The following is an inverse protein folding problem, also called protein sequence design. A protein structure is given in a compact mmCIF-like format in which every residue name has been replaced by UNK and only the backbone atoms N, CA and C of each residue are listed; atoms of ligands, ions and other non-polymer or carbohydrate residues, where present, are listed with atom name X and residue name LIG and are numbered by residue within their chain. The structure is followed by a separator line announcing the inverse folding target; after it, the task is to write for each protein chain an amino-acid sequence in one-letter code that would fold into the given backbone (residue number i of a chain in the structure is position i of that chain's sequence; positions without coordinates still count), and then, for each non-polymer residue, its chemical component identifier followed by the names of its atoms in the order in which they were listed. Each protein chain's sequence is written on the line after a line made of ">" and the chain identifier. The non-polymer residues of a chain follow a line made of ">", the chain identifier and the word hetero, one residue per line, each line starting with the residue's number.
data_IF_384071229535
#
_entry.id   IF_384071229535
#
_cell.length_a   1.000
_cell.length_b   1.000
_cell.length_c   1.000
_cell.angle_alpha   90.00
_cell.angle_beta   90.00
_cell.angle_gamma   90.00
#
_symmetry.space_group_name_H-M   'P 1'
#
loop_
_entity.id
_entity.type
_entity.pdbx_description
1 polymer ?
#
# COMPACT_ATOMS: atom_id res chain seq x y z
N UNK A 1 14.47 -18.16 4.89
CA UNK A 1 13.70 -18.45 3.87
C UNK A 1 14.86 -18.52 2.12
N UNK A 2 15.26 -20.01 1.25
CA UNK A 2 15.90 -19.72 0.66
C UNK A 2 15.51 -18.93 -0.45
N UNK A 3 16.44 -18.14 -1.28
CA UNK A 3 15.74 -16.86 -2.57
C UNK A 3 15.27 -15.61 -1.98
N UNK A 4 15.75 -15.08 -0.79
CA UNK A 4 15.87 -13.57 -0.26
C UNK A 4 16.70 -12.94 0.31
N UNK A 5 17.48 -12.04 -0.66
CA UNK A 5 18.41 -11.31 0.06
C UNK A 5 18.57 -10.35 1.59
N UNK A 6 17.25 -10.05 1.30
CA UNK A 6 17.32 -9.30 2.80
C UNK A 6 15.63 -9.21 3.21
N UNK A 7 15.51 -8.88 4.31
CA UNK A 7 14.14 -9.11 5.07
C UNK A 7 14.60 -7.79 5.58
N UNK A 8 12.96 -6.74 5.61
CA UNK A 8 13.33 -5.29 6.32
C UNK A 8 11.68 -5.88 7.34
N UNK A 9 11.85 -5.60 8.37
CA UNK A 9 10.75 -5.43 9.04
C UNK A 9 10.46 -4.32 9.84
N UNK A 10 8.89 -4.09 10.82
CA UNK A 10 8.62 -3.53 11.65
C UNK A 10 7.80 -3.98 12.49
N UNK A 11 7.70 -4.41 13.80
CA UNK A 11 6.75 -4.93 14.80
C UNK A 11 6.59 -4.50 15.68
N UNK A 12 5.70 -4.79 16.60
CA UNK A 12 5.54 -4.08 18.18
C UNK A 12 5.84 -5.09 19.20
N UNK A 13 6.42 -5.01 20.07
CA UNK A 13 6.81 -5.66 20.91
C UNK A 13 6.23 -7.19 21.39
N UNK A 14 4.59 -6.32 21.59
CA UNK A 14 3.69 -7.55 21.71
C UNK A 14 2.87 -8.61 20.84
N UNK A 15 3.98 -8.71 19.68
CA UNK A 15 2.98 -8.87 18.32
C UNK A 15 1.85 -8.74 17.84
N UNK A 16 1.11 -7.98 18.26
CA UNK A 16 0.29 -7.12 17.76
C UNK A 16 0.07 -6.63 16.23
N UNK A 17 1.28 -6.10 16.08
CA UNK A 17 1.17 -5.64 14.57
C UNK A 17 2.39 -5.90 13.96
N UNK A 18 2.75 -6.51 12.83
CA UNK A 18 3.95 -6.07 12.10
C UNK A 18 4.20 -6.28 10.68
N UNK A 19 4.83 -5.66 9.70
CA UNK A 19 5.37 -5.52 8.45
C UNK A 19 6.13 -5.84 8.12
N UNK A 20 6.41 -6.35 6.88
CA UNK A 20 7.88 -6.78 6.35
C UNK A 20 8.17 -6.47 4.84
N UNK A 21 9.27 -6.31 4.32
CA UNK A 21 9.40 -6.34 2.79
C UNK A 21 10.21 -6.82 2.62
N UNK A 22 9.90 -7.95 1.54
CA UNK A 22 11.49 -9.34 1.31
C UNK A 22 12.37 -8.69 0.05
N UNK A 23 13.23 -8.33 -0.52
CA UNK A 23 13.87 -8.54 -1.86
C UNK A 23 14.67 -9.67 -1.80
N UNK A 24 14.44 -10.27 -3.10
CA UNK A 24 14.84 -11.30 -3.80
C UNK A 24 16.41 -11.10 -3.88
N UNK A 25 16.89 -12.25 -3.76
CA UNK A 25 18.42 -12.44 -4.05
C UNK A 25 18.86 -12.05 -5.35
N UNK A 26 17.63 -12.20 -6.45
CA UNK A 26 17.95 -11.79 -7.78
C UNK A 26 18.24 -10.98 -8.10
N UNK A 27 17.60 -10.01 -7.22
CA UNK A 27 17.56 -8.47 -7.47
C UNK A 27 19.03 -7.46 -7.08
N UNK A 28 19.71 -7.10 -7.63
CA UNK A 28 21.06 -6.04 -7.05
C UNK A 28 20.31 -4.81 -6.92
N UNK A 29 20.79 -4.44 -5.36
CA UNK A 29 20.10 -3.83 -4.81
C UNK A 29 20.87 -2.78 -3.88
N UNK A 30 20.80 -1.30 -3.93
CA UNK A 30 21.79 -0.46 -2.82
C UNK A 30 20.98 -0.05 -2.00
N UNK A 31 21.32 -0.37 -0.31
CA UNK A 31 20.16 0.69 0.87
C UNK A 31 20.44 1.80 0.46
N UNK A 32 19.66 2.90 0.52
CA UNK A 32 19.80 3.96 0.77
C UNK A 32 19.25 4.09 2.42
N UNK A 33 18.16 4.02 2.58
CA UNK A 33 17.65 4.56 3.84
C UNK A 33 16.56 3.44 4.46
N UNK A 34 16.27 3.33 5.41
CA UNK A 34 15.30 2.79 6.55
C UNK A 34 14.87 3.01 7.18
N UNK A 35 13.24 3.27 7.15
CA UNK A 35 12.45 4.10 8.67
C UNK A 35 11.89 2.95 8.92
N UNK A 36 11.41 2.77 10.28
CA UNK A 36 10.55 1.72 10.99
C UNK A 36 10.04 2.27 11.67
N UNK A 37 8.17 1.81 11.94
CA UNK A 37 7.82 2.72 13.26
C UNK A 37 8.09 1.75 14.34
N UNK A 38 7.15 2.29 15.24
CA UNK A 38 7.78 2.48 17.02
C UNK A 38 7.01 0.71 16.73
N UNK A 39 5.23 1.32 16.40
CA UNK A 39 4.22 0.40 16.55
C UNK A 39 4.20 -0.74 15.50
N UNK A 40 4.90 -0.69 14.71
CA UNK A 40 5.19 -1.68 14.04
C UNK A 40 3.96 -1.82 12.45
N UNK A 41 3.21 -0.34 12.40
CA UNK A 41 2.47 -0.15 11.58
C UNK A 41 2.85 0.13 10.15
N UNK A 42 4.02 1.01 10.15
CA UNK A 42 4.64 0.82 8.71
C UNK A 42 6.32 0.73 8.57
N UNK A 43 6.46 0.38 7.17
CA UNK A 43 8.33 0.46 7.14
C UNK A 43 8.36 0.66 5.95
N UNK A 44 9.08 1.83 5.57
CA UNK A 44 9.43 2.40 4.36
C UNK A 44 11.15 2.17 4.27
N UNK A 45 11.68 1.77 2.91
CA UNK A 45 12.64 1.54 2.74
C UNK A 45 13.36 2.42 1.05
N UNK A 46 14.84 3.23 1.04
CA UNK A 46 15.20 3.34 0.06
C UNK A 46 15.78 2.77 -0.65
N UNK A 47 15.64 2.34 -1.93
CA UNK A 47 17.04 1.59 -2.63
C UNK A 47 17.01 2.18 -4.05
N UNK A 48 18.48 1.88 -4.31
CA UNK A 48 18.19 2.29 -5.83
C UNK A 48 18.63 0.89 -6.69
N UNK A 49 17.96 0.33 -7.48
CA UNK A 49 18.11 -0.77 -8.37
C UNK A 49 19.02 0.05 -9.76
N UNK A 50 17.68 0.73 -10.75
CA UNK A 50 18.75 1.46 -11.84
C UNK A 50 18.62 2.98 -11.34
N UNK A 51 17.01 2.79 -10.71
CA UNK A 51 17.09 4.12 -10.20
C UNK A 51 16.59 4.28 -8.70
N UNK A 52 16.37 5.12 -8.00
CA UNK A 52 16.18 5.44 -6.75
C UNK A 52 14.42 5.07 -6.69
N UNK A 53 13.96 4.44 -5.96
CA UNK A 53 13.09 3.62 -5.31
C UNK A 53 12.75 3.91 -4.03
N UNK A 54 11.29 4.49 -3.30
CA UNK A 54 11.17 3.89 -2.23
C UNK A 54 9.74 3.06 -2.42
N UNK A 55 9.80 1.67 -1.03
CA UNK A 55 8.88 1.57 -1.16
C UNK A 55 8.22 1.62 0.32
N UNK A 56 7.11 1.73 0.60
CA UNK A 56 6.50 1.70 1.65
C UNK A 56 5.12 0.71 1.84
N UNK A 57 5.18 -0.35 3.14
CA UNK A 57 4.89 -1.04 3.56
C UNK A 57 3.69 -0.32 4.80
N UNK A 58 2.40 -0.59 4.88
CA UNK A 58 1.45 -0.16 5.91
C UNK A 58 0.66 -1.19 6.25
N UNK A 59 0.53 -0.95 7.63
CA UNK A 59 -0.64 -2.07 8.18
C UNK A 59 -1.56 -1.13 8.99
N UNK A 60 -2.50 -0.64 8.41
CA UNK A 60 -3.35 0.23 8.89
C UNK A 60 -4.25 -0.05 10.18
N UNK A 61 -4.06 0.14 11.85
CA UNK A 61 -5.30 -0.15 12.82
C UNK A 61 -6.79 -0.25 11.52
N UNK A 62 -7.48 -1.41 12.70
CA UNK A 62 -8.57 -1.80 12.32
C UNK A 62 -9.45 -0.98 12.70
N UNK A 63 -9.56 0.09 13.49
CA UNK A 63 -10.15 0.98 14.12
C UNK A 63 -9.41 2.91 13.71
N UNK A 64 -10.35 3.25 12.72
CA UNK A 64 -9.81 4.92 12.20
C UNK A 64 -8.83 4.62 11.19
N UNK A 65 -9.13 3.51 10.00
CA UNK A 65 -7.95 3.41 9.24
C UNK A 65 -7.97 3.83 8.10
N UNK A 66 -9.11 4.99 7.63
CA UNK A 66 -8.87 5.94 6.47
C UNK A 66 -7.84 7.25 7.09
N UNK A 67 -8.51 7.35 8.21
CA UNK A 67 -7.99 8.56 9.10
C UNK A 67 -5.86 8.18 9.27
N UNK A 68 -5.92 7.19 9.92
CA UNK A 68 -4.44 6.75 9.89
C UNK A 68 -3.65 6.49 8.62
N UNK A 69 -3.70 6.34 7.19
CA UNK A 69 -3.60 6.04 6.13
C UNK A 69 -3.40 7.38 5.65
N UNK A 70 -4.33 8.51 5.68
CA UNK A 70 -4.50 10.14 5.38
C UNK A 70 -3.39 10.34 5.91
N UNK A 71 -3.53 10.59 7.56
CA UNK A 71 -2.39 10.97 8.19
C UNK A 71 -0.79 10.50 7.76
N UNK A 72 -0.50 8.85 7.36
CA UNK A 72 1.03 8.25 6.86
C UNK A 72 1.42 9.13 5.42
N UNK A 73 -0.01 9.35 4.30
CA UNK A 73 0.62 10.12 3.01
C UNK A 73 0.82 11.36 3.39
N UNK A 74 -0.15 11.97 3.99
CA UNK A 74 0.13 13.44 4.03
C UNK A 74 1.54 13.57 5.03
N UNK A 75 2.20 12.77 5.83
CA UNK A 75 3.56 13.25 6.33
C UNK A 75 4.52 12.78 5.51
N UNK A 76 4.50 11.80 4.32
CA UNK A 76 5.23 11.34 3.73
C UNK A 76 5.48 12.16 2.40
N UNK A 77 4.68 13.18 1.97
CA UNK A 77 4.49 14.58 1.10
C UNK A 77 6.02 15.15 1.04
N UNK A 78 6.34 15.32 -0.08
CA UNK A 78 7.76 16.10 -0.54
C UNK A 78 9.30 14.65 -0.08
N UNK A 79 8.91 13.53 0.58
CA UNK A 79 9.58 12.47 0.02
C UNK A 79 9.53 11.37 -1.05
N UNK A 80 9.04 11.37 -1.72
CA UNK A 80 7.90 10.78 -2.76
C UNK A 80 8.38 10.99 -4.17
N UNK A 81 9.49 11.16 -4.64
CA UNK A 81 10.11 10.91 -6.00
C UNK A 81 9.80 9.36 -6.54
N UNK A 82 9.06 8.53 -6.91
CA UNK A 82 8.89 7.27 -7.72
C UNK A 82 8.78 6.20 -5.72
N UNK A 83 7.79 6.66 -5.81
CA UNK A 83 6.98 5.72 -4.43
C UNK A 83 6.61 4.66 -5.12
N UNK A 84 6.37 3.56 -4.30
CA UNK A 84 5.04 2.16 -4.07
C UNK A 84 4.71 2.03 -2.79
N UNK A 85 3.63 2.64 -2.52
CA UNK A 85 2.83 2.49 -1.38
C UNK A 85 1.88 1.05 -1.81
N UNK A 86 2.05 0.30 -0.28
CA UNK A 86 1.76 -1.29 -0.52
C UNK A 86 0.98 -1.12 0.92
N UNK A 87 -0.09 -2.34 0.78
CA UNK A 87 -0.18 -2.82 2.45
C UNK A 87 -1.86 -2.73 2.75
N UNK A 88 -1.97 -3.79 4.04
CA UNK A 88 -3.33 -3.61 4.26
C UNK A 88 -3.47 -2.18 5.18
N UNK A 89 -4.86 -1.28 3.91
CA UNK A 89 -5.09 -0.12 4.53
C UNK A 89 -6.67 -0.78 5.28
N UNK A 90 -7.28 -1.39 5.88
CA UNK A 90 -8.17 -1.56 6.62
C UNK A 90 -9.48 -0.99 6.09
N UNK A 91 -9.61 -1.04 4.52
CA UNK A 91 -10.22 -0.32 4.37
C UNK A 91 -10.77 -0.31 2.58
N UNK A 92 -12.25 -0.49 2.37
CA UNK A 92 -12.47 -0.19 0.75
C UNK A 92 -11.87 0.95 0.25
N UNK A 93 -11.32 1.06 -0.74
CA UNK A 93 -11.37 2.60 -1.27
C UNK A 93 -12.63 3.22 -2.63
N UNK A 94 -13.20 2.47 -2.95
CA UNK A 94 -14.31 2.44 -3.67
C UNK A 94 -15.22 1.30 -3.61
N UNK A 95 -16.66 1.70 -4.12
CA UNK A 95 -17.53 0.87 -3.70
C UNK A 95 -17.20 -0.81 -4.84
N UNK A 96 -16.84 -0.86 -5.15
CA UNK A 96 -15.99 -2.04 -6.15
C UNK A 96 -15.20 -2.98 -5.25
N UNK A 97 -14.56 -2.57 -4.30
CA UNK A 97 -14.03 -3.07 -3.23
C UNK A 97 -14.69 -3.75 -2.13
N UNK A 98 -16.02 -3.61 -2.26
CA UNK A 98 -16.96 -4.29 -1.45
C UNK A 98 -17.88 -5.70 -2.34
N UNK A 99 -17.86 -6.59 -1.86
CA UNK A 99 -18.89 -7.36 -2.26
C UNK A 99 -20.54 -7.12 -2.20
N UNK A 100 -20.65 -6.25 -1.62
CA UNK A 100 -22.49 -5.15 -1.45
C UNK A 100 -22.58 -4.40 -2.22
N UNK A 101 -20.99 -3.56 -2.73
CA UNK A 101 -21.14 -2.39 -3.64
C UNK A 101 -21.95 -1.21 -2.75
N UNK A 102 -21.62 -1.30 -1.38
CA UNK A 102 -21.94 0.14 -0.79
C UNK A 102 -21.60 1.13 -0.95
N UNK A 103 -21.93 2.64 -0.69
CA UNK A 103 -20.95 3.37 -0.78
C UNK A 103 -20.19 3.35 0.23
N UNK A 104 -19.09 4.12 -0.04
CA UNK A 104 -17.61 4.77 0.61
C UNK A 104 -18.54 5.17 1.63
N UNK A 105 -17.56 5.27 3.31
CA UNK A 105 -18.17 6.44 4.32
C UNK A 105 -17.66 8.29 4.07
N UNK A 106 -17.59 8.89 4.83
CA UNK A 106 -16.82 9.96 4.67
C UNK A 106 -15.50 10.01 5.15
N UNK A 107 -14.70 9.66 6.17
CA UNK A 107 -13.36 9.02 6.02
C UNK A 107 -13.34 8.49 5.33
N UNK A 108 -13.52 7.58 4.54
CA UNK A 108 -13.02 6.68 3.35
C UNK A 108 -12.63 8.34 2.03
N UNK A 109 -13.77 8.65 2.17
CA UNK A 109 -14.43 9.38 1.01
C UNK A 109 -13.01 10.97 1.24
N UNK A 110 -12.71 11.25 2.76
CA UNK A 110 -11.65 12.11 2.96
C UNK A 110 -10.56 11.32 2.52
N UNK A 111 -9.89 10.12 2.72
CA UNK A 111 -8.52 9.47 2.46
C UNK A 111 -8.46 10.04 0.23
N UNK A 112 -9.69 9.22 0.40
CA UNK A 112 -9.65 9.46 -1.57
C UNK A 112 -9.20 11.40 -2.25
N UNK A 113 -10.07 12.05 -1.47
CA UNK A 113 -9.69 13.44 -1.54
C UNK A 113 -8.35 13.54 -1.45
N UNK A 114 -7.57 13.24 0.04
CA UNK A 114 -6.17 13.16 -0.29
C UNK A 114 -5.46 12.67 -1.02
N UNK A 115 -5.28 11.45 -1.70
CA UNK A 115 -4.58 10.40 -2.22
C UNK A 115 -5.05 11.68 -3.91
N UNK A 116 -6.13 12.08 -4.39
CA UNK A 116 -6.24 12.94 -5.75
C UNK A 116 -5.37 14.20 -5.02
N UNK A 117 -5.46 14.73 -4.12
CA UNK A 117 -4.34 15.88 -3.59
C UNK A 117 -2.79 15.62 -3.80
N UNK A 118 -2.30 14.81 -3.64
CA UNK A 118 -1.16 14.17 -3.68
C UNK A 118 -0.52 13.30 -4.81
N UNK A 119 -1.92 13.38 -5.81
CA UNK A 119 -1.67 12.53 -7.51
C UNK A 119 -1.14 11.07 -7.29
N UNK A 120 -1.85 10.53 -6.24
CA UNK A 120 -1.76 9.04 -5.71
C UNK A 120 -2.77 8.39 -6.33
N UNK A 121 -2.91 7.33 -6.76
CA UNK A 121 -3.79 6.36 -7.58
C UNK A 121 -3.46 4.90 -7.22
N UNK A 122 -4.72 3.97 -7.29
CA UNK A 122 -4.31 2.89 -6.45
C UNK A 122 -4.22 2.02 -7.96
N UNK A 123 -3.19 1.97 -8.43
CA UNK A 123 -2.84 1.00 -9.51
C UNK A 123 -3.23 -0.09 -9.95
N UNK A 124 -3.64 -1.35 -9.19
CA UNK A 124 -4.81 -2.37 -9.64
C UNK A 124 -5.97 -1.68 -9.84
N UNK A 125 -6.33 -0.65 -9.06
CA UNK A 125 -8.02 -0.23 -9.54
C UNK A 125 -7.85 0.01 -11.04
N UNK A 126 -6.78 0.96 -11.39
CA UNK A 126 -6.46 1.52 -12.69
C UNK A 126 -6.35 0.75 -14.01
N UNK A 127 -5.91 -0.80 -13.81
CA UNK A 127 -5.65 -1.45 -14.74
C UNK A 127 -6.82 -2.27 -14.30
N UNK A 128 -7.60 -2.41 -13.63
CA UNK A 128 -8.32 -3.65 -13.41
C UNK A 128 -10.14 -2.75 -12.88
N UNK A 129 -10.37 -1.68 -13.61
CA UNK A 129 -11.82 -0.77 -13.16
C UNK A 129 -13.00 -1.94 -12.68
N UNK A 130 -13.39 -2.83 -13.26
CA UNK A 130 -14.65 -3.58 -13.32
C UNK A 130 -14.81 -4.99 -12.97
N UNK A 131 -13.19 -5.18 -12.60
CA UNK A 131 -12.49 -6.42 -11.80
C UNK A 131 -12.79 -6.38 -10.20
N UNK A 132 -14.06 -7.47 -9.79
CA UNK A 132 -14.07 -7.38 -8.43
C UNK A 132 -13.25 -8.43 -7.60
N UNK A 133 -12.36 -8.34 -6.84
CA UNK A 133 -11.89 -8.89 -6.42
C UNK A 133 -11.25 -8.62 -4.92
N UNK A 134 -11.49 -9.80 -4.33
CA UNK A 134 -11.58 -9.20 -2.40
C UNK A 134 -10.07 -10.01 -2.16
N UNK A 135 -9.73 -9.55 -0.70
CA UNK A 135 -8.43 -9.62 -0.10
C UNK A 135 -9.05 -10.18 1.73
N UNK A 136 -9.82 -10.08 1.37
CA UNK A 136 -10.89 -10.18 2.64
C UNK A 136 -11.99 -10.63 3.17
N UNK A 137 -12.50 -11.34 4.08
CA UNK A 137 -13.48 -12.02 4.62
C UNK A 137 -13.99 -11.51 5.59
N UNK A 138 -15.29 -10.97 5.85
CA UNK A 138 -16.02 -11.02 6.82
C UNK A 138 -16.87 -11.97 7.41
N UNK A 139 -16.52 -13.21 8.20
CA UNK A 139 -17.50 -13.97 8.90
C UNK A 139 -18.59 -13.55 9.81
N UNK A 140 -18.38 -12.44 10.33
CA UNK A 140 -19.78 -11.70 11.09
C UNK A 140 -20.58 -11.25 10.11
N UNK A 141 -20.32 -10.56 8.91
CA UNK A 141 -21.54 -10.17 7.64
C UNK A 141 -21.53 -11.17 6.80
N UNK A 142 -20.46 -12.04 6.45
CA UNK A 142 -21.19 -12.51 5.12
C UNK A 142 -20.41 -11.91 3.84
N UNK A 143 -19.64 -11.08 4.00
CA UNK A 143 -19.72 -9.86 3.05
C UNK A 143 -17.50 -9.99 2.44
N UNK A 144 -17.42 -9.61 1.42
CA UNK A 144 -15.60 -9.77 1.01
C UNK A 144 -15.70 -8.55 0.67
N UNK A 145 -14.29 -8.22 1.14
CA UNK A 145 -13.90 -6.75 1.00
C UNK A 145 -12.59 -7.06 0.62
N UNK A 146 -11.96 -5.60 -0.38
CA UNK A 146 -10.39 -5.66 -1.11
C UNK A 146 -10.06 -4.71 0.08
N UNK A 147 -9.20 -4.88 0.85
CA UNK A 147 -8.70 -3.54 2.03
C UNK A 147 -7.16 -3.63 1.73
N UNK A 148 -6.63 -4.90 1.14
CA UNK A 148 -4.83 -4.64 0.53
C UNK A 148 -4.90 -3.55 -0.77
N UNK A 149 -4.11 -2.32 -0.81
CA UNK A 149 -4.06 -1.78 -1.95
C UNK A 149 -2.61 -1.46 -2.50
N UNK A 150 -2.34 -1.18 -3.60
CA UNK A 150 -0.82 -0.61 -4.25
C UNK A 150 -1.32 0.92 -4.92
N UNK A 151 -0.39 1.87 -4.09
CA UNK A 151 -0.90 3.06 -4.69
C UNK A 151 0.53 3.61 -5.20
N UNK A 152 0.92 4.37 -6.02
CA UNK A 152 1.63 5.05 -6.91
C UNK A 152 1.05 6.27 -7.33
N UNK A 153 1.94 7.04 -7.95
CA UNK A 153 1.81 8.15 -8.54
C UNK A 153 0.75 8.21 -10.02
N UNK A 154 0.42 9.24 -10.30
CA UNK A 154 -0.27 8.95 -11.55
C UNK A 154 0.59 9.31 -12.27
N UNK A 155 2.04 9.93 -12.58
CA UNK A 155 2.66 10.48 -13.40
C UNK A 155 4.35 8.92 -14.06
N UNK A 156 3.34 7.86 -12.94
CA UNK A 156 4.30 6.93 -12.82
C UNK A 156 3.80 5.90 -13.67
N UNK A 157 2.81 6.10 -13.85
CA UNK A 157 1.60 4.80 -14.10
C UNK A 157 2.25 4.31 -15.56
N UNK A 158 2.63 4.79 -16.53
CA UNK A 158 3.16 4.39 -17.48
C UNK A 158 5.03 3.80 -17.19
N UNK A 159 5.31 3.67 -16.29
CA UNK A 159 6.07 2.76 -15.79
C UNK A 159 5.82 1.43 -15.50
N UNK A 160 4.57 1.18 -14.50
CA UNK A 160 4.04 -0.09 -14.17
C UNK A 160 3.08 -0.37 -15.18
N UNK A 161 2.89 0.16 -16.62
CA UNK A 161 2.57 -1.09 -17.56
C UNK A 161 3.20 -1.80 -18.27
N UNK A 162 5.31 -1.49 -17.67
CA UNK A 162 5.89 -1.84 -18.38
C UNK A 162 5.87 -3.02 -17.65
N UNK A 163 6.16 -2.87 -16.22
CA UNK A 163 6.36 -4.26 -15.15
C UNK A 163 5.07 -5.16 -15.76
N UNK A 164 3.67 -4.69 -16.18
CA UNK A 164 2.77 -6.39 -15.91
C UNK A 164 2.74 -6.95 -17.01
N UNK A 165 3.93 -6.58 -17.67
CA UNK A 165 3.48 -7.36 -19.55
C UNK A 165 2.21 -7.71 -19.94
N UNK A 166 1.46 -6.45 -19.45
CA UNK A 166 -0.09 -6.23 -20.26
C UNK A 166 0.26 -5.57 -21.21
N UNK A 167 0.05 -6.02 -22.38
CA UNK A 167 -0.12 -5.70 -23.75
C UNK A 167 -1.37 -6.01 -24.46
#
# INVERSE_FOLDING_TARGET
>A
MKGWKKIFHANRDQKKAGVAILISDKINFKIKAVKRDKEGHYIMIKVSIQQDITIINIYAPNIGAPQYVRQRLTSMKGEINNTIIVGDFNTPLTPMDRSTKQKINKETQTLNDTMDQLDLIDIYRTFHPKTMNFTFFSSAHGTFSRIDHILGYKSSLGKFKKLNGFT
#
